data_IF_337781947146
#
_entry.id   IF_337781947146
#
_cell.length_a   1.000
_cell.length_b   1.000
_cell.length_c   1.000
_cell.angle_alpha   90.00
_cell.angle_beta   90.00
_cell.angle_gamma   90.00
#
_symmetry.space_group_name_H-M   'P 1'
#
loop_
_entity.id
_entity.type
_entity.pdbx_description
1 polymer ?
#
# COMPACT_ATOMS: atom_id res chain seq x y z
N UNK A 1 -18.33 -35.16 -23.10
CA UNK A 1 -18.73 -33.80 -22.55
C UNK A 1 -17.29 -32.79 -23.06
N UNK A 2 -17.98 -32.07 -24.09
CA UNK A 2 -16.85 -31.48 -24.85
C UNK A 2 -16.36 -30.12 -24.40
N UNK A 3 -14.82 -29.73 -23.97
CA UNK A 3 -14.78 -28.68 -23.97
C UNK A 3 -15.11 -27.38 -24.94
N UNK A 4 -15.70 -26.21 -24.33
CA UNK A 4 -16.24 -25.32 -25.07
C UNK A 4 -15.09 -23.95 -24.62
N UNK A 5 -14.31 -24.06 -25.16
CA UNK A 5 -14.10 -22.37 -26.33
C UNK A 5 -13.02 -21.50 -25.39
N UNK A 6 -11.71 -21.57 -25.80
CA UNK A 6 -10.76 -20.05 -26.33
C UNK A 6 -11.03 -19.81 -27.18
N UNK A 7 -12.30 -19.69 -27.76
CA UNK A 7 -12.25 -19.21 -29.48
C UNK A 7 -13.02 -17.87 -29.67
N UNK A 8 -13.84 -17.90 -28.36
CA UNK A 8 -14.19 -16.71 -28.58
C UNK A 8 -13.69 -15.10 -28.32
N UNK A 9 -12.15 -15.07 -27.45
CA UNK A 9 -11.54 -14.91 -26.50
C UNK A 9 -10.31 -14.18 -27.87
N UNK A 10 -10.23 -15.38 -28.07
CA UNK A 10 -9.47 -15.27 -29.61
C UNK A 10 -9.73 -14.97 -30.95
N UNK A 11 -11.21 -14.87 -30.86
CA UNK A 11 -11.40 -14.16 -32.16
C UNK A 11 -11.81 -12.10 -32.07
N UNK A 12 -12.13 -12.32 -30.50
CA UNK A 12 -11.95 -11.00 -30.21
C UNK A 12 -10.81 -9.98 -30.40
N UNK A 13 -9.17 -10.80 -29.92
CA UNK A 13 -8.08 -10.29 -30.19
C UNK A 13 -8.08 -10.67 -31.20
N UNK A 14 -8.20 -11.18 -32.61
CA UNK A 14 -8.14 -10.83 -33.85
C UNK A 14 -8.84 -10.12 -34.50
N UNK A 15 -10.06 -9.68 -34.25
CA UNK A 15 -10.72 -8.45 -34.66
C UNK A 15 -10.03 -7.20 -34.28
N UNK A 16 -9.65 -6.77 -33.11
CA UNK A 16 -8.98 -5.50 -32.89
C UNK A 16 -8.69 -4.74 -33.43
N UNK A 17 -7.66 -5.34 -34.30
CA UNK A 17 -6.27 -4.87 -35.05
C UNK A 17 -6.40 -5.36 -36.42
N UNK A 18 -7.13 -4.98 -37.37
CA UNK A 18 -6.83 -5.35 -38.69
C UNK A 18 -5.02 -5.42 -39.46
N UNK A 19 -4.71 -3.86 -38.99
CA UNK A 19 -3.32 -3.16 -39.68
C UNK A 19 -2.48 -3.20 -38.55
N UNK A 20 -2.50 -4.09 -37.42
CA UNK A 20 -1.51 -3.03 -36.49
C UNK A 20 0.05 -2.34 -36.73
N UNK A 21 0.44 -2.58 -37.84
CA UNK A 21 1.43 -1.74 -38.68
C UNK A 21 1.06 -0.02 -38.62
N UNK A 22 -0.14 -0.21 -39.81
CA UNK A 22 -0.39 1.26 -40.04
C UNK A 22 -1.29 1.76 -38.36
N UNK A 23 -1.66 1.53 -37.53
CA UNK A 23 -2.30 1.75 -36.30
C UNK A 23 -0.79 2.03 -35.19
N UNK A 24 0.00 1.90 -35.46
CA UNK A 24 1.38 2.10 -35.01
C UNK A 24 1.94 2.94 -35.41
N UNK A 25 2.21 3.02 -37.13
CA UNK A 25 2.44 4.06 -37.36
C UNK A 25 2.07 5.28 -37.07
N UNK A 26 0.94 5.57 -37.07
CA UNK A 26 -0.01 6.40 -36.89
C UNK A 26 0.00 6.96 -35.40
N UNK A 27 0.09 6.14 -34.49
CA UNK A 27 0.35 6.76 -33.05
C UNK A 27 2.00 7.38 -32.84
N UNK A 28 3.02 6.97 -33.76
CA UNK A 28 4.48 7.29 -33.84
C UNK A 28 4.21 8.95 -34.36
N UNK A 29 3.71 8.58 -35.81
CA UNK A 29 3.38 9.88 -36.09
C UNK A 29 2.54 11.21 -35.48
N UNK A 30 1.73 11.04 -34.46
CA UNK A 30 1.35 11.51 -33.72
C UNK A 30 2.01 12.33 -32.30
N UNK A 31 2.66 11.09 -32.24
CA UNK A 31 4.07 11.52 -30.90
C UNK A 31 4.93 12.05 -31.27
N UNK A 32 5.28 12.00 -32.77
CA UNK A 32 6.70 13.03 -33.16
C UNK A 32 6.11 14.48 -33.36
N UNK A 33 4.78 14.85 -33.50
CA UNK A 33 4.41 16.05 -33.42
C UNK A 33 4.55 16.60 -32.08
N UNK A 34 4.62 15.70 -31.10
CA UNK A 34 4.36 16.33 -29.59
C UNK A 34 5.70 16.94 -29.22
N UNK A 35 6.82 18.34 -29.26
CA UNK A 35 7.34 18.21 -28.39
C UNK A 35 7.37 18.26 -27.23
N UNK A 36 7.93 17.52 -26.60
CA UNK A 36 7.93 16.50 -25.09
C UNK A 36 9.31 17.42 -24.13
N UNK A 37 10.15 18.50 -25.22
CA UNK A 37 10.71 19.52 -24.38
C UNK A 37 12.29 19.05 -23.70
N UNK A 38 12.92 17.43 -24.33
CA UNK A 38 13.63 16.80 -24.09
C UNK A 38 15.00 17.71 -23.64
N UNK A 39 14.74 18.72 -24.38
CA UNK A 39 16.48 19.43 -24.54
C UNK A 39 16.19 20.55 -23.03
N UNK A 40 15.35 20.74 -22.26
CA UNK A 40 14.91 21.45 -21.07
C UNK A 40 14.89 20.30 -19.69
N UNK A 41 16.19 19.65 -19.92
CA UNK A 41 16.73 19.15 -18.62
C UNK A 41 16.01 19.11 -17.08
N UNK A 42 15.39 19.98 -17.04
CA UNK A 42 14.85 19.76 -15.09
C UNK A 42 13.31 19.09 -14.66
N UNK A 43 12.69 18.68 -16.08
CA UNK A 43 11.09 18.34 -15.60
C UNK A 43 11.39 17.08 -16.41
N UNK A 44 11.36 15.64 -15.77
CA UNK A 44 10.88 14.47 -16.45
C UNK A 44 9.81 14.05 -16.56
N UNK A 45 9.19 14.88 -18.40
CA UNK A 45 7.97 14.44 -19.25
C UNK A 45 7.42 13.46 -19.60
N UNK A 46 8.51 12.81 -19.92
CA UNK A 46 8.30 11.61 -20.48
C UNK A 46 8.10 10.48 -19.42
N UNK A 47 8.89 10.73 -18.36
CA UNK A 47 8.35 9.62 -17.48
C UNK A 47 7.35 10.18 -16.50
N UNK A 48 6.97 11.12 -16.40
CA UNK A 48 6.03 11.37 -15.86
C UNK A 48 4.56 11.04 -16.32
N UNK A 49 4.54 11.60 -17.72
CA UNK A 49 3.56 11.32 -18.89
C UNK A 49 3.41 9.73 -18.83
N UNK A 50 4.50 8.54 -18.86
CA UNK A 50 4.36 7.23 -18.52
C UNK A 50 3.25 6.47 -17.36
N UNK A 51 4.22 7.24 -16.36
CA UNK A 51 3.39 7.24 -14.80
C UNK A 51 2.15 7.45 -15.34
N UNK A 52 2.13 8.46 -15.50
CA UNK A 52 0.55 8.95 -15.48
C UNK A 52 -0.42 8.03 -16.46
N UNK A 53 0.26 7.35 -17.41
CA UNK A 53 -0.74 6.35 -18.14
C UNK A 53 -0.84 4.99 -17.41
N UNK A 54 0.58 4.37 -16.96
CA UNK A 54 0.49 3.57 -15.98
C UNK A 54 -0.44 3.25 -14.94
N UNK A 55 -0.82 4.81 -14.25
CA UNK A 55 -1.84 5.15 -13.30
C UNK A 55 -3.12 5.07 -13.72
N UNK A 56 -3.57 5.44 -15.49
CA UNK A 56 -4.98 5.65 -15.82
C UNK A 56 -5.43 3.96 -16.83
N UNK A 57 -4.09 3.03 -16.73
CA UNK A 57 -4.74 1.84 -17.27
C UNK A 57 -4.52 0.96 -15.54
N UNK A 58 -4.13 1.29 -14.47
CA UNK A 58 -4.35 0.70 -13.14
C UNK A 58 -5.89 1.16 -12.92
N UNK A 59 -6.04 2.14 -13.44
CA UNK A 59 -7.78 2.91 -12.62
C UNK A 59 -8.42 2.08 -12.93
N UNK A 60 -8.49 1.90 -14.86
CA UNK A 60 -9.00 0.87 -15.47
C UNK A 60 -9.40 -0.81 -15.43
N UNK A 61 -8.36 -1.00 -14.43
CA UNK A 61 -8.25 -2.36 -14.62
C UNK A 61 -8.50 -3.20 -13.63
N UNK A 62 -9.40 -2.02 -12.71
CA UNK A 62 -10.39 -2.75 -11.72
C UNK A 62 -9.50 -3.75 -10.00
N UNK A 63 -9.62 -4.43 -10.15
CA UNK A 63 -9.35 -5.68 -9.14
C UNK A 63 -7.36 -5.71 -9.13
N UNK A 64 -7.30 -5.74 -10.16
CA UNK A 64 -5.87 -6.19 -10.65
C UNK A 64 -5.03 -4.69 -10.83
N UNK A 65 -5.53 -3.82 -10.63
CA UNK A 65 -4.43 -2.77 -10.78
C UNK A 65 -3.77 -2.23 -9.47
N UNK A 66 -4.72 -2.87 -8.22
CA UNK A 66 -3.24 -2.84 -7.14
C UNK A 66 -1.96 -3.48 -6.93
N UNK A 67 -1.98 -4.94 -8.41
CA UNK A 67 -1.16 -5.42 -8.10
C UNK A 67 0.35 -5.46 -9.16
N UNK A 68 -0.07 -3.99 -9.86
CA UNK A 68 1.21 -3.48 -10.44
C UNK A 68 1.40 -2.00 -10.50
N UNK A 69 0.43 -0.91 -9.92
CA UNK A 69 0.69 0.22 -9.17
C UNK A 69 0.49 0.46 -8.28
N UNK A 70 1.65 1.06 -7.09
CA UNK A 70 1.65 1.83 -5.57
C UNK A 70 1.34 3.09 -6.13
N UNK A 71 -0.20 3.48 -5.45
CA UNK A 71 -0.75 4.83 -5.90
C UNK A 71 0.80 5.56 -4.67
N UNK A 72 0.74 7.23 -5.49
CA UNK A 72 1.67 7.95 -5.17
C UNK A 72 2.02 8.48 -3.76
N UNK A 73 1.53 8.40 -2.75
CA UNK A 73 1.58 9.13 -1.45
C UNK A 73 1.96 7.62 -0.96
N UNK A 74 1.39 6.67 -0.69
CA UNK A 74 2.04 5.47 -0.14
C UNK A 74 3.50 5.19 -0.97
N UNK A 75 3.65 5.10 -1.97
CA UNK A 75 4.63 4.92 -2.83
C UNK A 75 6.21 5.79 -2.28
N UNK A 76 5.26 6.76 -2.32
CA UNK A 76 6.17 8.65 -1.52
C UNK A 76 6.60 8.00 0.02
N UNK A 77 5.59 7.85 0.60
CA UNK A 77 6.06 7.79 2.12
C UNK A 77 7.21 6.54 2.52
N UNK A 78 6.89 5.18 1.78
CA UNK A 78 7.70 4.05 1.81
C UNK A 78 9.24 4.28 1.20
N UNK A 79 9.75 5.66 0.50
CA UNK A 79 10.54 5.65 -0.80
C UNK A 79 11.63 6.76 0.27
N UNK A 80 10.58 7.26 1.48
CA UNK A 80 11.35 8.56 1.86
C UNK A 80 11.95 7.87 3.42
N UNK A 81 11.24 6.94 3.98
CA UNK A 81 11.52 6.32 4.94
C UNK A 81 12.85 5.71 4.61
N UNK A 82 12.51 4.31 3.75
CA UNK A 82 13.63 3.71 2.86
C UNK A 82 15.14 4.63 3.25
N UNK A 83 14.74 5.85 2.47
CA UNK A 83 15.97 6.70 1.77
C UNK A 83 16.45 7.74 3.29
N UNK A 84 15.32 7.65 4.52
CA UNK A 84 15.88 8.45 5.69
C UNK A 84 17.10 8.52 6.07
N UNK A 85 18.09 9.64 5.50
CA UNK A 85 19.65 9.92 6.29
C UNK A 85 20.67 8.89 5.27
N UNK A 86 19.81 8.99 4.02
CA UNK A 86 20.70 8.08 3.34
C UNK A 86 20.97 9.53 1.71
N UNK A 87 22.30 9.55 1.12
CA UNK A 87 22.46 10.45 0.50
C UNK A 87 22.61 9.74 -0.83
N UNK A 88 23.27 8.43 -0.77
CA UNK A 88 23.97 7.88 -1.75
C UNK A 88 23.26 5.71 -1.34
N UNK A 89 23.03 5.10 -2.40
CA UNK A 89 22.81 4.08 -2.35
C UNK A 89 23.03 3.76 -3.20
N UNK A 90 24.24 2.22 -3.03
CA UNK A 90 25.12 1.63 -4.34
C UNK A 90 23.81 0.80 -5.31
N UNK A 91 23.01 -0.14 -4.26
CA UNK A 91 22.08 -1.08 -4.65
C UNK A 91 20.94 -0.90 -4.16
N UNK A 92 19.64 -0.87 -5.10
CA UNK A 92 18.29 -0.66 -4.61
C UNK A 92 17.86 -1.72 -5.19
N UNK A 93 16.21 -2.26 -4.12
CA UNK A 93 15.92 -3.85 -4.82
C UNK A 93 14.49 -3.52 -4.80
N UNK A 94 13.29 -4.07 -5.39
CA UNK A 94 12.05 -4.20 -5.53
C UNK A 94 11.55 -5.58 -5.87
N UNK A 95 11.56 -6.92 -4.88
CA UNK A 95 11.05 -7.88 -5.43
C UNK A 95 10.00 -8.57 -6.10
N UNK A 96 8.84 -7.39 -6.09
CA UNK A 96 7.54 -7.74 -6.59
C UNK A 96 7.47 -5.96 -7.45
N UNK A 97 7.93 -5.81 -8.15
CA UNK A 97 8.52 -4.34 -8.26
C UNK A 97 7.23 -3.75 -9.30
N UNK A 98 7.00 -4.77 -10.10
CA UNK A 98 5.69 -3.96 -11.16
C UNK A 98 6.01 -3.46 -12.26
N UNK A 99 4.95 -2.45 -12.50
CA UNK A 99 5.97 -0.95 -13.62
C UNK A 99 6.92 -0.32 -13.24
N UNK A 100 8.14 -0.73 -11.93
CA UNK A 100 8.90 -0.39 -11.65
C UNK A 100 9.03 1.00 -10.95
N UNK A 101 7.71 1.75 -10.85
CA UNK A 101 7.73 3.14 -10.15
C UNK A 101 7.64 3.27 -8.70
N UNK A 102 7.31 2.37 -7.76
CA UNK A 102 8.14 2.48 -6.67
C UNK A 102 9.80 2.37 -6.77
N UNK A 103 10.05 1.50 -6.89
CA UNK A 103 11.75 1.61 -6.91
C UNK A 103 12.49 2.34 -7.66
N UNK A 104 11.69 2.94 -8.82
CA UNK A 104 12.03 4.60 -9.47
C UNK A 104 12.31 5.26 -8.50
N UNK A 105 11.30 5.53 -7.71
CA UNK A 105 10.62 6.24 -6.71
C UNK A 105 11.94 7.10 -5.70
N UNK A 106 12.67 5.93 -5.99
CA UNK A 106 14.00 6.13 -4.46
C UNK A 106 15.32 6.99 -5.39
N UNK A 107 15.03 7.33 -6.41
CA UNK A 107 15.99 8.36 -6.59
C UNK A 107 15.77 9.86 -6.56
N UNK A 108 14.47 10.04 -6.29
CA UNK A 108 14.13 11.74 -5.61
C UNK A 108 14.99 11.29 -4.64
N UNK A 109 15.13 10.67 -3.51
CA UNK A 109 15.48 11.21 -2.16
C UNK A 109 16.98 10.30 -1.63
N UNK A 110 17.52 9.50 -2.85
CA UNK A 110 19.18 9.37 -2.69
C UNK A 110 19.47 9.22 -4.01
N UNK A 111 21.09 9.24 -3.71
CA UNK A 111 21.24 8.95 -5.39
C UNK A 111 21.67 7.44 -5.56
N UNK A 112 20.73 6.79 -6.33
CA UNK A 112 20.49 5.27 -6.41
C UNK A 112 21.55 4.80 -7.96
N UNK A 113 22.63 3.72 -7.37
CA UNK A 113 23.52 3.75 -8.42
C UNK A 113 22.80 2.86 -9.42
N UNK A 114 22.32 1.62 -8.63
CA UNK A 114 21.63 0.32 -9.41
C UNK A 114 20.37 -0.15 -8.59
N UNK A 115 19.51 -0.50 -9.96
CA UNK A 115 18.35 -0.94 -9.81
C UNK A 115 17.92 -2.41 -9.71
N UNK A 116 17.41 -3.05 -8.87
CA UNK A 116 16.74 -4.61 -8.99
C UNK A 116 15.93 -4.88 -8.59
N UNK A 117 15.01 -5.77 -9.52
CA UNK A 117 13.94 -5.82 -9.91
C UNK A 117 13.26 -7.34 -10.04
N UNK A 118 12.24 -7.94 -9.30
CA UNK A 118 11.84 -9.23 -10.10
C UNK A 118 9.87 -9.25 -10.41
N UNK A 119 9.69 -8.95 -11.20
CA UNK A 119 8.43 -9.27 -11.61
C UNK A 119 7.53 -10.64 -12.53
N UNK A 120 6.86 -11.39 -11.83
CA UNK A 120 6.11 -12.54 -12.19
C UNK A 120 5.23 -12.35 -13.60
N UNK A 121 4.79 -10.63 -14.17
CA UNK A 121 4.20 -11.01 -15.03
C UNK A 121 4.90 -10.55 -16.57
N UNK A 122 5.22 -10.80 -17.34
CA UNK A 122 5.61 -10.54 -18.40
C UNK A 122 5.43 -9.55 -19.48
N UNK A 123 3.91 -9.14 -19.26
CA UNK A 123 3.99 -7.66 -19.58
C UNK A 123 4.46 -6.88 -18.51
N UNK A 124 4.15 -6.42 -17.42
CA UNK A 124 4.20 -5.54 -16.77
C UNK A 124 6.01 -5.54 -16.40
N UNK A 125 6.68 -6.80 -16.45
CA UNK A 125 7.97 -6.62 -16.79
C UNK A 125 8.71 -6.10 -17.85
N UNK A 126 8.04 -6.02 -18.82
CA UNK A 126 8.30 -4.98 -20.01
C UNK A 126 7.66 -3.76 -19.74
N UNK A 127 6.74 -3.33 -19.18
CA UNK A 127 6.56 -2.07 -18.79
C UNK A 127 7.87 -1.02 -17.48
N UNK A 128 8.04 -1.91 -16.79
CA UNK A 128 9.06 -1.94 -15.74
C UNK A 128 10.09 -1.54 -16.66
N UNK A 129 10.67 -2.07 -17.49
CA UNK A 129 12.01 -1.91 -18.08
C UNK A 129 12.12 -0.76 -19.12
N UNK A 130 10.44 -0.32 -19.67
CA UNK A 130 10.50 0.98 -20.48
C UNK A 130 10.70 1.77 -19.42
N UNK A 131 9.93 2.09 -18.43
CA UNK A 131 9.93 2.97 -17.36
C UNK A 131 11.18 3.32 -16.97
N UNK A 132 12.66 2.41 -16.56
CA UNK A 132 13.82 2.48 -16.38
C UNK A 132 14.72 3.30 -17.64
N UNK A 133 14.27 2.94 -18.93
CA UNK A 133 14.69 3.45 -19.91
C UNK A 133 14.20 4.86 -20.15
N UNK A 134 12.52 5.31 -19.86
CA UNK A 134 12.41 6.49 -20.11
C UNK A 134 12.61 7.55 -19.20
N UNK A 135 12.93 6.67 -18.28
CA UNK A 135 13.52 7.59 -16.77
C UNK A 135 15.00 8.23 -16.83
N UNK A 136 15.68 7.36 -17.74
CA UNK A 136 17.18 7.86 -18.17
C UNK A 136 18.23 6.78 -17.16
N UNK A 137 17.62 5.91 -16.88
CA UNK A 137 18.27 5.03 -16.01
C UNK A 137 19.35 4.14 -16.97
N UNK A 138 20.61 4.24 -17.48
CA UNK A 138 21.68 3.64 -17.68
C UNK A 138 20.93 2.13 -17.74
N UNK A 139 21.24 1.33 -18.92
CA UNK A 139 20.61 -0.44 -18.97
C UNK A 139 21.55 -0.89 -17.84
N UNK A 140 22.96 -0.50 -17.96
CA UNK A 140 23.86 -1.48 -17.56
C UNK A 140 24.05 -1.10 -15.78
N UNK A 141 23.12 -0.15 -14.96
CA UNK A 141 22.25 0.14 -13.83
C UNK A 141 20.70 -0.10 -13.29
N UNK A 142 20.44 -1.04 -14.46
CA UNK A 142 19.22 -1.66 -13.97
C UNK A 142 18.85 -3.02 -14.30
N UNK A 143 18.42 -3.99 -13.27
CA UNK A 143 18.57 -5.84 -13.67
C UNK A 143 16.88 -5.89 -13.10
N UNK A 144 16.37 -5.88 -14.13
CA UNK A 144 14.86 -6.34 -13.88
C UNK A 144 14.63 -7.81 -14.58
N UNK A 145 14.03 -8.45 -13.75
CA UNK A 145 13.87 -9.80 -14.03
C UNK A 145 12.36 -10.47 -13.89
N UNK A 146 12.38 -11.15 -15.03
CA UNK A 146 10.59 -11.79 -15.15
C UNK A 146 11.08 -13.13 -14.69
N UNK A 147 9.88 -13.67 -13.47
CA UNK A 147 9.79 -14.41 -12.55
C UNK A 147 9.16 -14.71 -11.09
N UNK A 148 8.71 -15.74 -10.89
CA UNK A 148 8.37 -15.29 -9.82
C UNK A 148 9.12 -15.84 -8.42
N UNK A 149 9.25 -14.35 -7.39
CA UNK A 149 10.08 -14.13 -6.89
C UNK A 149 9.89 -15.49 -5.59
N UNK A 150 9.39 -15.88 -5.44
CA UNK A 150 9.32 -16.96 -4.41
C UNK A 150 9.72 -18.04 -5.00
N UNK A 151 9.17 -18.65 -6.12
CA UNK A 151 9.60 -20.39 -6.94
C UNK A 151 11.50 -19.93 -7.10
N UNK A 152 11.84 -18.77 -7.40
CA UNK A 152 12.87 -18.70 -8.41
C UNK A 152 13.57 -17.21 -7.80
N UNK A 153 14.28 -17.19 -7.09
CA UNK A 153 15.23 -16.02 -6.53
C UNK A 153 16.84 -16.30 -7.77
N UNK A 154 16.04 -14.56 -8.97
CA UNK A 154 17.42 -13.87 -9.22
C UNK A 154 17.88 -12.87 -9.27
N UNK A 155 17.90 -12.70 -7.63
CA UNK A 155 18.94 -11.89 -6.92
C UNK A 155 20.25 -12.56 -6.31
N UNK A 156 20.06 -13.96 -6.45
CA UNK A 156 20.94 -14.95 -5.73
C UNK A 156 21.59 -14.72 -4.67
N UNK A 157 22.82 -14.01 -4.30
CA UNK A 157 24.08 -13.91 -3.56
C UNK A 157 23.84 -12.29 -2.87
N UNK A 158 22.71 -11.98 -3.97
CA UNK A 158 23.40 -9.98 -3.57
C UNK A 158 22.13 -9.51 -2.47
N UNK A 159 23.02 -8.79 -1.83
CA UNK A 159 22.50 -8.06 -0.44
C UNK A 159 22.17 -6.63 -0.86
N UNK A 160 21.22 -6.17 -0.29
CA UNK A 160 20.82 -4.82 -0.86
C UNK A 160 20.48 -3.45 0.68
N UNK A 161 21.01 -2.38 0.38
CA UNK A 161 21.52 -1.80 1.51
C UNK A 161 19.37 -0.82 1.59
N UNK A 162 18.87 -0.85 0.62
CA UNK A 162 17.66 -0.25 0.27
C UNK A 162 16.80 -1.33 -0.33
N UNK A 163 15.47 -1.94 0.20
CA UNK A 163 14.80 -2.54 -0.17
C UNK A 163 13.01 -1.86 0.02
N UNK A 164 12.73 -1.86 -1.00
CA UNK A 164 11.10 -1.06 -1.23
C UNK A 164 9.82 -2.38 -1.82
N UNK A 165 8.52 -2.77 -1.63
CA UNK A 165 8.27 -3.46 -1.94
C UNK A 165 6.70 -3.12 -1.28
N UNK A 166 5.37 -3.60 -2.46
CA UNK A 166 4.27 -3.40 -2.43
C UNK A 166 4.03 -4.81 -2.84
N UNK A 167 4.01 -6.34 -2.35
CA UNK A 167 3.68 -7.71 -2.50
C UNK A 167 2.42 -7.53 -2.79
N UNK A 168 1.67 -8.67 -3.89
CA UNK A 168 0.45 -9.08 -3.89
C UNK A 168 0.07 -9.26 -2.40
N UNK A 169 -1.00 -8.68 -2.14
CA UNK A 169 -1.88 -9.02 -0.96
C UNK A 169 -2.36 -10.34 -0.82
N UNK A 170 -2.23 -11.10 0.60
CA UNK A 170 -2.47 -12.44 0.61
C UNK A 170 -2.47 -13.20 -0.64
N UNK A 171 -1.38 -13.07 -1.37
CA UNK A 171 -1.11 -13.96 -2.53
C UNK A 171 -1.03 -15.56 -2.31
N UNK A 172 -1.58 -16.15 -2.88
CA UNK A 172 -1.06 -17.73 -3.11
C UNK A 172 0.19 -18.48 -3.49
N UNK A 173 0.70 -18.99 -2.81
CA UNK A 173 2.27 -19.76 -3.87
C UNK A 173 2.46 -21.10 -3.30
N UNK A 174 3.42 -22.02 -3.51
CA UNK A 174 3.50 -23.20 -3.43
C UNK A 174 3.47 -23.68 -2.06
N UNK A 175 4.42 -23.00 -1.08
CA UNK A 175 5.03 -23.10 0.30
C UNK A 175 5.53 -24.63 0.11
N UNK A 176 6.01 -25.20 -1.02
CA UNK A 176 6.51 -26.40 -1.13
C UNK A 176 8.14 -26.69 0.23
N UNK A 177 7.50 -28.10 0.53
CA UNK A 177 8.94 -28.57 1.88
C UNK A 177 9.91 -28.17 1.09
N UNK A 178 10.91 -28.16 0.00
CA UNK A 178 12.04 -28.08 -0.75
C UNK A 178 12.24 -26.55 0.24
N UNK A 179 11.40 -25.66 0.17
CA UNK A 179 11.68 -24.13 0.65
C UNK A 179 12.10 -24.64 2.63
N UNK A 180 11.89 -25.42 3.14
CA UNK A 180 12.52 -25.51 4.18
C UNK A 180 14.36 -25.53 4.44
N UNK A 181 14.88 -26.14 2.98
CA UNK A 181 16.24 -25.81 2.79
C UNK A 181 16.74 -24.59 1.98
N UNK A 182 15.98 -24.15 2.10
CA UNK A 182 16.21 -22.67 1.28
C UNK A 182 16.61 -21.80 2.60
N UNK A 183 17.77 -21.15 1.74
CA UNK A 183 18.22 -20.07 2.96
C UNK A 183 17.26 -18.88 3.14
N UNK A 184 16.36 -18.59 2.20
CA UNK A 184 15.29 -17.48 2.99
C UNK A 184 14.80 -17.76 3.89
N UNK A 185 14.19 -18.96 4.32
CA UNK A 185 12.82 -19.51 4.88
C UNK A 185 13.67 -20.70 6.21
N UNK A 186 14.77 -21.04 6.07
CA UNK A 186 15.09 -22.38 6.30
C UNK A 186 14.98 -22.13 7.84
N UNK A 187 15.52 -20.61 8.55
CA UNK A 187 15.77 -20.61 10.05
C UNK A 187 14.93 -19.77 10.52
N UNK A 188 13.76 -20.06 10.19
CA UNK A 188 12.05 -19.89 10.71
C UNK A 188 11.50 -20.35 11.30
N UNK A 189 11.64 -21.87 10.79
CA UNK A 189 11.44 -23.61 11.59
C UNK A 189 9.72 -23.08 10.93
N UNK A 190 9.32 -22.02 10.05
CA UNK A 190 8.13 -22.74 9.44
C UNK A 190 7.98 -22.16 7.91
N UNK A 191 7.32 -22.32 6.89
CA UNK A 191 6.69 -21.11 6.11
C UNK A 191 5.75 -20.85 5.86
N UNK A 192 5.17 -19.45 5.12
CA UNK A 192 3.95 -19.10 5.47
C UNK A 192 3.01 -19.78 4.72
N UNK A 193 1.87 -19.51 5.34
CA UNK A 193 0.99 -20.50 4.88
C UNK A 193 0.70 -20.39 2.91
N UNK A 194 0.85 -21.15 2.40
CA UNK A 194 0.33 -21.36 1.02
C UNK A 194 -0.80 -20.13 0.82
N UNK A 195 -1.97 -20.08 1.66
CA UNK A 195 -2.28 -18.86 1.04
C UNK A 195 -2.59 -17.81 1.02
N UNK A 196 -1.45 -17.58 1.41
CA UNK A 196 -1.14 -15.76 2.13
C UNK A 196 0.82 -15.62 2.37
N UNK A 197 1.34 -15.47 1.10
CA UNK A 197 2.89 -15.23 1.12
C UNK A 197 3.39 -14.27 1.43
N UNK A 198 2.67 -13.35 2.14
CA UNK A 198 2.98 -11.82 2.98
C UNK A 198 4.51 -12.05 3.41
N UNK A 199 4.65 -12.90 4.65
CA UNK A 199 5.22 -13.32 5.48
C UNK A 199 6.70 -14.07 4.37
N UNK A 200 6.41 -14.55 3.34
CA UNK A 200 7.23 -15.20 2.83
C UNK A 200 8.14 -13.85 1.63
N UNK A 201 7.50 -12.84 1.49
CA UNK A 201 8.52 -12.06 0.57
C UNK A 201 9.27 -10.92 1.58
N UNK A 202 8.52 -10.81 3.17
CA UNK A 202 9.23 -10.73 3.89
C UNK A 202 10.58 -11.10 3.98
N UNK A 203 10.61 -12.31 4.21
CA UNK A 203 11.88 -13.44 4.77
C UNK A 203 12.67 -13.06 3.65
N UNK A 204 12.32 -13.15 2.13
CA UNK A 204 12.77 -13.22 1.26
C UNK A 204 13.86 -11.91 1.12
N UNK A 205 13.18 -10.67 1.81
CA UNK A 205 13.42 -9.19 1.57
C UNK A 205 14.70 -9.27 2.90
N UNK A 206 14.27 -9.94 3.99
CA UNK A 206 15.28 -9.45 5.26
C UNK A 206 16.14 -10.65 4.74
N UNK A 207 16.33 -11.58 3.76
CA UNK A 207 17.46 -12.94 3.26
C UNK A 207 18.55 -12.08 2.50
N UNK A 208 17.79 -10.86 1.98
CA UNK A 208 19.04 -10.02 0.93
C UNK A 208 18.96 -8.82 1.48
N UNK A 209 18.98 -8.28 2.67
CA UNK A 209 19.35 -7.12 3.56
C UNK A 209 20.70 -7.28 3.55
N UNK A 210 21.40 -6.19 3.53
CA UNK A 210 22.67 -5.86 3.86
C UNK A 210 23.11 -5.50 5.40
N UNK A 211 23.74 -5.35 5.63
CA UNK A 211 24.33 -5.59 6.97
C UNK A 211 24.02 -4.03 7.72
N UNK A 212 24.20 -3.16 6.57
CA UNK A 212 23.18 -1.66 7.05
C UNK A 212 22.19 -1.69 5.81
N UNK A 213 21.48 -2.28 5.62
CA UNK A 213 20.55 -2.43 5.18
C UNK A 213 19.01 -2.41 5.84
N UNK A 214 18.03 -1.36 5.15
CA UNK A 214 16.78 -1.51 5.35
C UNK A 214 16.42 -1.94 4.38
N UNK A 215 14.64 -2.34 5.19
CA UNK A 215 13.82 -3.03 3.73
C UNK A 215 12.59 -2.38 4.46
N UNK A 216 11.48 -1.49 3.44
CA UNK A 216 10.42 -1.05 3.79
C UNK A 216 8.99 -1.56 2.74
N UNK A 217 8.19 -2.32 3.59
CA UNK A 217 7.27 -3.23 2.57
C UNK A 217 5.57 -2.74 3.22
N UNK A 218 4.85 -2.39 2.25
CA UNK A 218 3.29 -2.45 2.37
C UNK A 218 2.88 -3.80 2.69
N UNK A 219 1.97 -3.93 3.71
CA UNK A 219 1.15 -5.13 3.36
C UNK A 219 -0.43 -4.86 4.27
N UNK A 220 -0.97 -5.85 4.11
CA UNK A 220 -1.93 -5.81 4.77
C UNK A 220 -1.97 -5.89 6.49
N UNK A 221 -3.02 -5.45 6.73
CA UNK A 221 -3.09 -5.43 8.46
C UNK A 221 -2.76 -6.76 9.25
N UNK A 222 -3.66 -7.75 8.69
CA UNK A 222 -3.58 -9.20 8.93
C UNK A 222 -2.21 -9.78 9.49
N UNK A 223 -0.92 -9.32 8.97
CA UNK A 223 0.35 -9.60 9.04
C UNK A 223 0.58 -9.14 10.51
N UNK A 224 -0.05 -8.35 10.95
CA UNK A 224 -0.02 -7.93 12.32
C UNK A 224 0.11 -9.25 13.57
N UNK A 225 -1.34 -9.88 13.66
CA UNK A 225 -2.01 -10.16 14.62
C UNK A 225 -2.49 -11.80 14.10
N UNK A 226 -2.50 -12.47 12.53
CA UNK A 226 -2.46 -13.92 12.58
C UNK A 226 -1.44 -14.52 13.11
N UNK A 227 -2.21 -15.85 13.85
CA UNK A 227 -1.51 -16.98 14.51
C UNK A 227 -0.92 -17.83 13.34
N UNK A 228 -0.24 -19.11 14.65
CA UNK A 228 0.03 -20.02 13.51
C UNK A 228 1.69 -19.83 12.84
N UNK A 229 1.57 -20.24 11.52
CA UNK A 229 3.29 -20.06 10.66
C UNK A 229 3.73 -18.58 10.84
N UNK A 230 2.67 -17.23 10.59
CA UNK A 230 2.85 -16.46 10.13
C UNK A 230 3.24 -15.54 11.59
N UNK A 231 2.60 -15.93 12.99
CA UNK A 231 3.28 -16.05 14.32
C UNK A 231 4.50 -16.61 14.43
N UNK A 232 5.17 -17.46 14.82
CA UNK A 232 5.96 -18.17 14.23
C UNK A 232 7.43 -17.42 13.45
N UNK A 233 7.41 -17.06 12.50
CA UNK A 233 7.64 -16.11 11.58
C UNK A 233 8.04 -14.58 12.06
N UNK A 234 6.98 -13.89 12.90
CA UNK A 234 6.93 -12.93 13.15
C UNK A 234 7.79 -12.94 15.15
N UNK A 235 7.61 -13.94 15.73
CA UNK A 235 8.17 -14.05 16.49
C UNK A 235 9.75 -13.90 16.43
N UNK A 236 10.06 -15.08 15.68
CA UNK A 236 11.47 -14.83 14.85
C UNK A 236 12.72 -13.70 13.98
N UNK A 237 11.27 -12.52 13.45
CA UNK A 237 11.88 -11.60 12.86
C UNK A 237 11.95 -10.89 14.45
N UNK A 238 11.38 -10.87 15.26
CA UNK A 238 11.67 -10.04 16.20
C UNK A 238 12.62 -10.17 17.74
N UNK A 239 12.28 -11.91 17.53
CA UNK A 239 13.08 -12.07 19.22
C UNK A 239 14.50 -12.60 18.45
N UNK A 240 14.65 -13.63 17.36
CA UNK A 240 15.98 -13.59 16.86
C UNK A 240 16.67 -13.04 15.63
N UNK A 241 16.30 -12.11 15.06
CA UNK A 241 16.94 -11.24 14.10
C UNK A 241 16.95 -10.07 14.38
N UNK A 242 16.04 -9.18 15.38
CA UNK A 242 15.58 -8.07 15.77
C UNK A 242 15.70 -6.94 15.12
N UNK A 243 15.07 -7.58 13.60
CA UNK A 243 15.15 -6.74 12.02
C UNK A 243 14.06 -5.44 12.47
N UNK A 244 12.91 -6.00 13.03
CA UNK A 244 11.43 -5.13 13.10
C UNK A 244 11.47 -3.57 13.28
N UNK A 245 11.92 -2.70 13.01
CA UNK A 245 12.25 -0.87 13.83
C UNK A 245 11.12 -0.75 13.91
N UNK A 246 9.82 -0.39 12.89
CA UNK A 246 8.68 0.28 12.67
C UNK A 246 7.66 -0.64 12.51
N UNK A 247 6.22 -0.14 13.06
CA UNK A 247 4.74 -0.38 12.43
C UNK A 247 3.93 0.84 12.23
N UNK A 248 3.60 1.08 10.36
CA UNK A 248 3.10 2.01 10.29
C UNK A 248 1.68 2.12 10.07
N UNK A 249 0.55 1.92 10.91
CA UNK A 249 -0.86 2.09 10.18
C UNK A 249 -1.26 2.50 9.17
N UNK A 250 -1.95 2.56 7.94
CA UNK A 250 -2.19 3.71 6.77
C UNK A 250 -3.52 3.80 6.86
N UNK A 251 -4.08 4.71 6.41
CA UNK A 251 -5.68 4.70 6.18
C UNK A 251 -6.31 3.74 5.25
N UNK A 252 -7.41 3.38 5.05
CA UNK A 252 -8.42 2.16 4.39
C UNK A 252 -8.68 3.08 3.28
N UNK A 253 -8.83 2.52 2.20
CA UNK A 253 -9.37 2.38 0.97
C UNK A 253 -8.03 3.54 -0.13
N UNK A 254 -7.04 3.26 0.44
CA UNK A 254 -5.81 4.07 -0.49
C UNK A 254 -5.36 3.09 -2.02
N UNK A 255 -5.74 1.95 -1.92
CA UNK A 255 -5.79 1.28 -3.08
C UNK A 255 -6.38 0.72 -3.80
N UNK A 256 -6.27 1.21 -5.47
CA UNK A 256 -7.28 0.73 -6.77
C UNK A 256 -7.86 -0.82 -6.16
N UNK A 257 -9.34 -0.70 -6.40
CA UNK A 257 -10.32 -2.25 -6.08
C UNK A 257 -9.88 -2.93 -4.65
N UNK A 258 -9.28 -1.83 -3.53
CA UNK A 258 -9.70 -3.13 -2.38
C UNK A 258 -9.37 -1.60 -0.83
N UNK A 259 -10.27 -1.82 -0.44
CA UNK A 259 -10.76 -1.36 0.61
C UNK A 259 -10.42 -1.30 1.94
N UNK A 260 -9.35 -2.78 2.24
CA UNK A 260 -8.48 -3.01 3.29
C UNK A 260 -7.46 -1.63 3.64
N UNK A 261 -7.17 -1.65 5.25
CA UNK A 261 -6.48 -0.97 5.70
C UNK A 261 -5.22 -1.79 5.53
N UNK A 262 -4.08 -0.99 5.47
CA UNK A 262 -2.74 -1.82 5.24
C UNK A 262 -1.84 -1.26 6.34
N UNK A 263 -0.56 -1.84 6.48
CA UNK A 263 0.09 -0.95 7.35
C UNK A 263 1.74 -0.92 6.46
N UNK A 264 2.73 -0.21 7.24
CA UNK A 264 4.27 -0.55 6.57
C UNK A 264 4.88 -0.93 7.64
N UNK A 265 6.01 -2.17 7.06
CA UNK A 265 6.60 -2.67 8.04
C UNK A 265 8.02 -2.31 7.97
N UNK A 266 8.40 -1.69 8.73
CA UNK A 266 10.00 -0.85 8.66
C UNK A 266 10.84 -1.98 9.35
N UNK A 267 12.31 -2.34 8.69
CA UNK A 267 12.64 -3.48 8.59
C UNK A 267 14.29 -2.87 8.79
N UNK A 268 15.03 -3.04 9.36
CA UNK A 268 16.51 -2.73 9.17
C UNK A 268 17.15 -3.68 10.21
N UNK A 269 18.94 -3.86 9.51
CA UNK A 269 19.82 -5.04 10.11
C UNK A 269 19.85 -4.10 11.03
N UNK A 270 20.81 -2.82 11.15
CA UNK A 270 20.91 -1.99 12.08
C UNK A 270 19.97 -1.42 12.84
N UNK A 271 19.65 -1.21 13.66
CA UNK A 271 18.79 -0.55 14.33
C UNK A 271 19.17 0.53 15.59
N UNK A 272 20.73 1.19 15.11
CA UNK A 272 20.81 2.45 15.54
C UNK A 272 20.86 2.96 16.97
N UNK A 273 20.79 1.89 18.10
CA UNK A 273 20.69 1.94 19.58
C UNK A 273 19.44 1.70 20.04
N UNK A 274 18.02 1.37 19.55
CA UNK A 274 16.77 0.98 19.02
C UNK A 274 16.35 -0.49 18.90
N UNK A 275 17.69 -1.51 19.36
CA UNK A 275 17.48 -2.52 19.36
C UNK A 275 16.39 -2.94 20.57
N UNK A 276 16.18 -2.61 21.42
CA UNK A 276 15.18 -2.67 22.71
C UNK A 276 13.82 -2.44 22.47
N UNK A 277 13.71 -1.38 21.23
CA UNK A 277 11.95 -1.11 20.96
C UNK A 277 11.81 -1.75 19.70
N UNK A 278 10.04 -1.18 19.41
CA UNK A 278 9.72 -0.82 18.21
C UNK A 278 8.81 0.11 18.22
N UNK A 279 8.85 0.82 17.18
CA UNK A 279 7.71 2.18 17.22
C UNK A 279 6.33 1.59 16.31
N UNK A 280 5.66 2.31 16.82
CA UNK A 280 3.83 2.19 16.14
C UNK A 280 3.60 3.30 16.24
N UNK A 281 2.94 3.78 14.75
CA UNK A 281 2.27 4.92 14.47
C UNK A 281 1.36 4.76 13.88
N UNK A 282 -0.07 5.14 14.42
CA UNK A 282 -1.03 5.20 13.78
C UNK A 282 -1.82 5.99 12.96
N UNK A 283 -1.27 6.40 11.81
CA UNK A 283 -1.77 7.35 10.87
C UNK A 283 -3.33 6.69 10.06
N UNK A 284 -3.90 6.35 10.70
CA UNK A 284 -5.13 5.18 9.93
C UNK A 284 -6.33 6.55 9.76
N UNK A 285 -6.58 7.47 10.43
CA UNK A 285 -6.86 8.97 10.13
C UNK A 285 -6.34 10.27 9.52
N UNK A 286 -5.12 10.06 8.82
CA UNK A 286 -4.27 11.07 8.21
C UNK A 286 -5.03 10.80 6.51
N UNK A 287 -5.59 11.72 6.07
CA UNK A 287 -5.93 11.39 5.13
C UNK A 287 -6.68 12.36 4.12
N UNK A 288 -7.27 12.68 3.05
CA UNK A 288 -8.03 13.67 2.34
C UNK A 288 -9.08 12.74 1.64
N UNK A 289 -10.37 12.31 2.22
CA UNK A 289 -11.39 11.62 1.13
C UNK A 289 -11.48 12.09 -0.46
N UNK A 290 -11.25 10.83 -1.21
CA UNK A 290 -10.94 11.79 -2.59
C UNK A 290 -12.82 10.72 -2.66
N UNK A 291 -12.74 10.90 -4.41
CA UNK A 291 -14.03 9.86 -5.05
C UNK A 291 -14.31 8.71 -5.04
N UNK A 292 -13.17 8.03 -5.55
CA UNK A 292 -12.88 6.88 -5.47
C UNK A 292 -12.17 5.83 -4.43
N UNK A 293 -11.09 6.75 -3.69
CA UNK A 293 -9.93 6.50 -2.69
C UNK A 293 -9.39 7.51 -1.75
N UNK A 294 -9.18 7.03 -0.80
CA UNK A 294 -8.55 8.03 -0.10
C UNK A 294 -7.01 8.33 -0.69
N UNK A 295 -6.74 9.77 0.18
CA UNK A 295 -5.19 10.41 -0.68
C UNK A 295 -4.22 10.52 0.67
N UNK A 296 -3.41 9.80 0.64
CA UNK A 296 -2.38 10.17 1.43
C UNK A 296 -1.63 11.54 0.91
N UNK A 297 -1.88 12.48 1.66
CA UNK A 297 -1.52 13.84 1.26
C UNK A 297 0.16 14.68 1.96
N UNK A 298 1.11 15.23 1.20
CA UNK A 298 1.91 15.39 1.69
C UNK A 298 2.24 15.77 3.31
N UNK A 299 1.98 16.57 3.60
CA UNK A 299 1.34 16.98 5.15
C UNK A 299 1.51 15.66 5.98
N UNK A 300 0.22 14.81 5.26
CA UNK A 300 -0.07 13.43 5.84
C UNK A 300 1.72 12.70 6.32
N UNK A 301 2.65 12.53 4.77
CA UNK A 301 3.93 12.11 4.66
C UNK A 301 4.36 12.23 5.94
N UNK A 302 4.78 13.99 5.77
CA UNK A 302 5.41 14.49 6.36
C UNK A 302 5.21 14.36 7.88
N UNK A 303 4.15 14.74 8.49
CA UNK A 303 3.58 14.01 9.95
C UNK A 303 4.19 12.37 10.30
N UNK A 304 3.89 11.72 9.51
CA UNK A 304 4.37 10.23 9.72
C UNK A 304 6.15 9.59 9.35
N UNK A 305 6.84 10.43 8.53
CA UNK A 305 8.16 10.77 8.54
C UNK A 305 8.95 11.50 9.53
N UNK A 306 8.50 12.58 9.88
CA UNK A 306 9.11 13.29 11.39
C UNK A 306 8.85 12.60 12.44
N UNK A 307 7.37 12.02 12.68
CA UNK A 307 7.62 10.97 14.06
C UNK A 307 7.83 10.15 13.53
N UNK A 308 8.14 9.25 13.07
CA UNK A 308 9.28 8.20 12.20
C UNK A 308 10.69 8.34 13.11
N UNK A 309 11.07 9.81 12.26
CA UNK A 309 12.79 10.49 12.59
C UNK A 309 12.41 10.34 14.32
N UNK A 310 12.02 11.42 14.90
CA UNK A 310 12.02 11.62 16.02
C UNK A 310 11.81 10.73 16.95
N UNK A 311 10.90 9.16 16.92
CA UNK A 311 10.86 8.38 17.39
C UNK A 311 10.72 8.81 19.12
N UNK A 312 9.36 8.95 18.97
CA UNK A 312 8.62 9.86 20.70
C UNK A 312 7.65 9.29 20.63
N UNK A 313 7.13 9.06 21.98
CA UNK A 313 6.00 8.70 22.17
C UNK A 313 4.74 10.34 21.75
N UNK A 314 3.78 10.22 20.92
CA UNK A 314 2.84 11.20 20.87
C UNK A 314 1.44 10.64 20.56
N UNK A 315 0.61 11.25 21.65
CA UNK A 315 -0.92 10.89 22.08
C UNK A 315 -1.50 10.73 21.30
N UNK A 316 -2.20 9.79 21.27
CA UNK A 316 -3.23 8.86 20.34
C UNK A 316 -2.47 8.99 19.06
N UNK A 317 -1.32 8.57 18.32
CA UNK A 317 -0.84 8.65 17.50
C UNK A 317 -0.03 7.75 17.10
N UNK A 318 1.35 7.70 18.06
CA UNK A 318 2.78 7.18 17.97
C UNK A 318 2.90 6.85 19.49
N UNK A 319 3.31 5.33 19.92
CA UNK A 319 3.99 4.71 21.04
C UNK A 319 5.86 4.31 20.34
N UNK A 320 6.30 4.14 21.58
CA UNK A 320 7.69 3.27 21.28
C UNK A 320 7.89 2.05 22.52
N UNK A 321 6.94 1.19 21.61
CA UNK A 321 6.89 0.09 22.66
C UNK A 321 8.58 -0.81 22.75
N UNK A 322 8.73 -0.71 24.34
CA UNK A 322 9.43 -2.03 24.68
C UNK A 322 9.36 -3.47 24.22
N UNK A 323 10.29 -3.82 23.83
CA UNK A 323 10.57 -5.35 23.98
C UNK A 323 9.81 -6.13 25.25
N UNK A 324 9.64 -5.32 26.30
CA UNK A 324 8.79 -6.47 27.21
C UNK A 324 7.24 -6.26 26.97
N UNK A 325 7.10 -5.42 26.48
CA UNK A 325 5.64 -4.83 26.19
C UNK A 325 5.24 -5.91 25.05
N UNK A 326 6.06 -5.94 23.83
CA UNK A 326 5.26 -6.76 22.95
C UNK A 326 5.84 -8.31 23.28
N UNK A 327 6.42 -8.17 24.41
CA UNK A 327 6.74 -10.05 24.47
C UNK A 327 5.07 -10.04 25.61
N UNK A 328 4.73 -9.10 26.34
CA UNK A 328 3.63 -9.44 27.51
C UNK A 328 2.27 -9.26 26.29
N UNK A 329 2.14 -8.74 25.51
CA UNK A 329 1.44 -8.59 23.95
C UNK A 329 1.52 -9.99 23.12
N UNK A 330 2.28 -10.95 23.83
CA UNK A 330 2.85 -12.04 23.08
C UNK A 330 2.77 -11.73 21.56
N UNK A 331 3.70 -10.83 21.10
CA UNK A 331 4.11 -10.47 19.62
C UNK A 331 2.90 -10.38 18.65
N UNK A 332 2.01 -10.26 19.35
CA UNK A 332 0.81 -9.16 18.96
C UNK A 332 1.12 -8.25 18.27
N UNK A 333 1.42 -7.43 16.66
CA UNK A 333 1.47 -6.17 16.67
C UNK A 333 0.56 -5.17 15.75
N UNK A 334 -1.00 -5.70 16.96
CA UNK A 334 -2.13 -4.78 16.24
C UNK A 334 -1.71 -3.66 17.17
N UNK A 335 -1.75 -3.17 15.96
CA UNK A 335 -2.07 -1.18 16.66
C UNK A 335 -2.45 -0.64 17.80
N UNK A 336 -3.74 -0.63 17.96
CA UNK A 336 -4.82 -0.56 18.87
C UNK A 336 -3.97 -0.86 20.10
N UNK A 337 -3.00 -1.80 20.39
CA UNK A 337 -2.80 -2.57 21.62
C UNK A 337 -1.75 -1.56 21.87
N UNK A 338 -1.21 -0.28 21.10
CA UNK A 338 -0.20 -0.02 21.56
C UNK A 338 -0.01 1.51 21.56
N UNK A 339 -1.11 1.95 20.53
CA UNK A 339 -1.31 3.50 20.18
C UNK A 339 -3.29 3.16 20.39
N UNK A 340 -4.02 4.02 21.63
CA UNK A 340 -4.76 4.34 22.08
C UNK A 340 -5.04 5.80 21.48
N UNK A 341 -5.80 5.14 20.25
CA UNK A 341 -6.95 6.36 19.20
C UNK A 341 -8.15 6.60 20.48
N UNK A 342 -9.31 6.06 21.34
CA UNK A 342 -10.35 6.01 21.71
C UNK A 342 -10.29 7.75 22.04
N UNK A 343 -11.16 8.21 21.45
CA UNK A 343 -11.68 9.39 22.10
C UNK A 343 -13.32 8.88 22.92
N UNK A 344 -13.08 9.26 24.16
CA UNK A 344 -14.63 9.69 24.84
C UNK A 344 -15.47 10.07 23.57
N UNK A 345 -16.64 9.73 23.48
CA UNK A 345 -17.60 9.95 23.44
C UNK A 345 -18.42 11.34 24.47
N UNK A 346 -18.96 12.31 23.53
CA UNK A 346 -19.51 13.23 24.37
C UNK A 346 -20.54 13.37 24.95
N UNK A 347 -20.66 12.93 26.43
CA UNK A 347 -21.73 12.68 27.43
C UNK A 347 -22.91 13.37 26.66
N UNK A 348 -23.44 12.78 25.94
CA UNK A 348 -25.10 12.98 25.66
C UNK A 348 -25.70 13.36 26.82
N UNK A 349 -26.04 14.69 27.15
CA UNK A 349 -26.75 15.55 28.40
C UNK A 349 -28.53 14.93 27.53
N UNK A 350 -29.02 14.13 28.32
CA UNK A 350 -30.53 13.12 28.05
C UNK A 350 -31.43 14.03 28.10
N UNK A 351 -31.22 15.50 29.46
CA UNK A 351 -32.22 16.37 29.56
C UNK A 351 -31.83 17.46 28.63
N UNK A 352 -31.38 17.66 27.78
CA UNK A 352 -30.91 18.69 26.38
C UNK A 352 -31.72 18.03 25.51
N UNK A 353 -31.38 16.57 25.51
CA UNK A 353 -32.09 16.05 23.99
C UNK A 353 -33.85 16.01 24.39
N UNK A 354 -34.00 15.51 25.45
CA UNK A 354 -35.06 15.29 25.51
C UNK A 354 -36.00 17.04 26.05
N UNK A 355 -35.47 17.86 26.49
CA UNK A 355 -36.31 19.48 25.70
C UNK A 355 -36.20 19.84 24.37
N UNK A 356 -35.24 19.59 23.45
CA UNK A 356 -35.06 19.62 22.21
C UNK A 356 -36.21 18.75 21.65
N UNK A 357 -36.46 17.71 21.75
CA UNK A 357 -37.56 16.94 21.39
C UNK A 357 -38.68 17.18 21.40
N UNK A 358 -39.20 17.81 23.09
CA UNK A 358 -40.31 18.47 23.36
C UNK A 358 -40.50 19.67 22.62
N UNK A 359 -39.27 20.52 22.45
CA UNK A 359 -39.80 21.79 21.42
C UNK A 359 -40.25 22.09 20.12
N UNK A 360 -39.18 20.69 19.53
CA UNK A 360 -39.84 20.15 18.18
C UNK A 360 -41.41 19.41 18.16
N UNK A 361 -41.62 18.68 19.09
CA UNK A 361 -43.22 18.18 19.28
C UNK A 361 -44.15 19.26 19.16
N UNK A 362 -43.66 20.34 20.19
CA UNK A 362 -44.66 22.09 20.25
C UNK A 362 -44.51 22.00 18.86
N UNK A 363 -43.74 22.51 18.01
CA UNK A 363 -43.43 22.99 16.84
C UNK A 363 -44.20 22.76 15.41
N UNK A 364 -43.89 21.04 15.34
CA UNK A 364 -44.80 20.11 14.86
C UNK A 364 -46.46 20.29 15.28
N UNK A 365 -46.90 21.09 16.29
CA UNK A 365 -48.58 20.57 16.91
C UNK A 365 -48.71 22.14 16.11
N UNK A 366 -47.90 23.03 16.19
CA UNK A 366 -48.14 24.32 15.97
C UNK A 366 -48.16 24.29 14.46
N UNK A 367 -47.43 24.27 13.47
CA UNK A 367 -47.48 23.96 11.62
C UNK A 367 -48.86 22.69 11.85
N UNK A 368 -49.30 21.70 12.14
CA UNK A 368 -50.23 21.24 12.29
C UNK A 368 -51.37 21.70 12.37
N UNK A 369 -51.39 22.46 13.22
CA UNK A 369 -52.55 23.27 13.85
C UNK A 369 -52.96 24.62 12.46
N UNK A 370 -51.72 24.69 11.54
CA UNK A 370 -51.67 25.80 10.91
C UNK A 370 -52.57 25.42 9.44
N UNK A 371 -51.32 24.16 9.16
CA UNK A 371 -52.02 23.50 7.81
C UNK A 371 -53.38 22.75 7.98
N UNK A 372 -53.84 22.18 9.22
CA UNK A 372 -55.31 21.70 9.23
C UNK A 372 -56.36 22.48 8.42
N UNK A 373 -56.62 24.12 8.47
CA UNK A 373 -57.60 24.65 8.19
C UNK A 373 -57.51 24.52 6.23
N UNK A 374 -56.12 24.45 5.83
CA UNK A 374 -56.10 24.30 4.47
C UNK A 374 -56.22 23.36 3.72
N UNK A 375 -56.23 21.87 4.47
CA UNK A 375 -56.96 20.45 4.38
C UNK A 375 -58.06 20.31 4.12
N UNK A 376 -58.81 21.12 5.40
CA UNK A 376 -60.54 21.67 5.18
C UNK A 376 -61.14 22.36 4.50
N UNK A 377 -60.20 23.53 3.88
CA UNK A 377 -60.62 24.05 2.86
C UNK A 377 -60.67 23.42 1.38
N UNK A 378 -59.20 22.64 1.19
CA UNK A 378 -59.15 21.72 0.19
C UNK A 378 -60.44 20.49 -0.33
N UNK A 379 -61.00 20.08 1.07
CA UNK A 379 -61.97 18.90 1.02
C UNK A 379 -61.02 18.04 1.43
N UNK A 380 -59.77 17.80 1.76
CA UNK A 380 -58.50 16.90 1.72
C UNK A 380 -58.37 16.08 3.16
N UNK A 381 -58.28 14.92 3.32
CA UNK A 381 -58.16 14.73 4.68
C UNK A 381 -56.67 14.85 5.42
N UNK A 382 -56.74 15.19 6.44
CA UNK A 382 -55.54 15.87 7.08
C UNK A 382 -54.67 14.57 7.66
N UNK A 383 -53.39 14.17 6.94
CA UNK A 383 -52.44 13.22 6.94
C UNK A 383 -52.04 13.07 8.23
N UNK A 384 -51.79 13.71 9.06
CA UNK A 384 -50.64 14.14 9.77
C UNK A 384 -51.11 14.01 11.80
N UNK A 385 -52.83 13.47 12.15
CA UNK A 385 -53.78 13.20 13.02
C UNK A 385 -53.39 12.21 13.47
N UNK A 386 -52.22 12.07 14.09
CA UNK A 386 -51.77 11.00 15.11
C UNK A 386 -52.08 11.36 16.38
N UNK A 387 -53.39 10.72 16.85
CA UNK A 387 -53.51 10.06 18.32
C UNK A 387 -53.16 9.29 18.55
N UNK A 388 -51.76 9.46 19.31
CA UNK A 388 -50.92 8.82 20.20
C UNK A 388 -51.49 7.57 20.41
N UNK A 389 -51.15 6.25 19.72
CA UNK A 389 -50.88 5.09 20.32
C UNK A 389 -49.25 5.00 21.18
#
# INVERSE_FOLDING_TARGET
STPIKSSAASDVYKRQVKDRSAVMAKIIASLDEINFGVEDTKIDVLGNAYEYLIGQFAATAGKKAGEFYTPSGPAELLCRIACLGLSNVKDAADPTCGSGSLLLRLKNYANVRNYYGQELTSTTYNLARMNMILRGIPYRNFNIYNGDTLEHDYFGDKKFRVQVANPPYSAHWSADMRFMEDPRFNEYGKLAPKSKADFAFVQHMVYHMDEDGRAVVLLPHGVLFRGAAEEVIRKHLIQKLNVLDAVIGLPANLFFGTGIPVCVLVLKRERNGNADNILFIDASKDFEAGKNQNILRECDIDKIVETYEHREDVDKYAHVATMQEIEENGFNLNIPRYVDTFEPEEEIDLNEVAAEIRKLQSEIKDIDAELKPYFDELGLDFPFDVEGK
#
